data_IF_253950159905
#
_entry.id   IF_253950159905
#
_cell.length_a   1.000
_cell.length_b   1.000
_cell.length_c   1.000
_cell.angle_alpha   90.00
_cell.angle_beta   90.00
_cell.angle_gamma   90.00
#
_symmetry.space_group_name_H-M   'P 1'
#
loop_
_entity.id
_entity.type
_entity.pdbx_description
1 polymer ?
#
# COMPACT_ATOMS: atom_id res chain seq x y z
N UNK A 1 32.37 1.99 41.59
CA UNK A 1 31.06 1.68 41.87
C UNK A 1 30.47 0.99 40.19
N UNK A 2 30.34 -0.53 40.15
CA UNK A 2 29.67 -1.05 38.95
C UNK A 2 28.59 -0.55 38.41
N UNK A 3 28.23 0.39 37.41
CA UNK A 3 27.03 0.95 36.41
C UNK A 3 26.70 -0.52 35.97
N UNK A 4 25.90 -1.46 36.65
CA UNK A 4 25.48 -2.51 35.35
C UNK A 4 23.90 -2.46 35.00
N UNK A 5 24.51 -2.15 33.71
CA UNK A 5 23.07 -1.95 32.79
C UNK A 5 22.45 -3.58 32.95
N UNK A 6 21.09 -3.22 33.89
CA UNK A 6 20.42 -4.21 33.90
C UNK A 6 19.52 -4.42 32.52
N UNK A 7 20.32 -5.54 31.38
CA UNK A 7 19.08 -5.74 30.56
C UNK A 7 17.69 -6.53 31.17
N UNK A 8 17.15 -5.79 30.91
CA UNK A 8 16.03 -6.12 31.21
C UNK A 8 15.12 -7.58 30.00
N UNK A 9 15.27 -8.80 30.85
CA UNK A 9 14.43 -10.15 30.07
C UNK A 9 12.80 -9.72 29.87
N UNK A 10 12.57 -9.74 28.52
CA UNK A 10 11.35 -10.07 27.93
C UNK A 10 9.95 -8.97 28.45
N UNK A 11 10.43 -7.51 28.14
CA UNK A 11 8.63 -6.83 28.49
C UNK A 11 7.99 -6.92 26.86
N UNK A 12 7.18 -8.35 26.98
CA UNK A 12 5.71 -8.43 26.39
C UNK A 12 4.78 -7.36 27.07
N UNK A 13 5.00 -6.38 26.22
CA UNK A 13 3.75 -5.07 26.93
C UNK A 13 2.29 -5.91 27.16
N UNK A 14 2.03 -5.21 28.57
CA UNK A 14 0.36 -5.64 29.08
C UNK A 14 -0.48 -5.29 28.19
N UNK A 15 -0.05 -4.22 27.17
CA UNK A 15 -1.29 -3.86 26.15
C UNK A 15 -0.29 -3.21 24.96
N UNK A 16 -1.23 -3.55 23.97
CA UNK A 16 -0.60 -3.32 22.62
C UNK A 16 -1.40 -2.43 21.83
N UNK A 17 -0.97 -1.00 21.98
CA UNK A 17 -1.85 0.16 21.40
C UNK A 17 -1.88 -0.17 19.63
N UNK A 18 -2.87 0.04 18.58
CA UNK A 18 -3.01 -0.39 17.68
C UNK A 18 -3.37 0.43 17.06
N UNK A 19 -3.93 1.94 17.70
CA UNK A 19 -4.20 3.28 17.17
C UNK A 19 -2.78 3.55 16.43
N UNK A 20 -3.28 4.68 15.17
CA UNK A 20 -2.65 4.89 14.15
C UNK A 20 -1.92 6.62 14.81
N UNK A 21 -2.52 7.21 15.46
CA UNK A 21 -2.24 8.48 16.26
C UNK A 21 -2.72 8.13 17.21
N UNK A 22 -1.56 9.29 18.00
CA UNK A 22 -1.42 9.26 19.78
C UNK A 22 -2.56 10.89 19.65
N UNK A 23 -2.50 11.54 19.03
CA UNK A 23 -3.29 12.61 18.53
C UNK A 23 -3.67 13.41 17.32
N UNK A 24 -4.90 13.84 17.11
CA UNK A 24 -5.67 14.32 15.89
C UNK A 24 -6.08 15.99 16.02
N UNK A 25 -5.23 17.12 16.21
CA UNK A 25 -6.37 18.29 16.23
C UNK A 25 -5.98 19.04 14.96
N UNK A 26 -7.23 19.99 14.62
CA UNK A 26 -7.14 21.26 13.54
C UNK A 26 -7.34 22.47 14.61
N UNK A 27 -6.54 23.66 13.66
CA UNK A 27 -6.54 25.06 14.43
C UNK A 27 -7.20 25.75 13.32
N UNK A 28 -8.40 26.10 13.63
CA UNK A 28 -9.47 26.62 12.81
C UNK A 28 -8.50 27.82 12.18
N UNK A 29 -7.90 28.76 13.03
CA UNK A 29 -7.71 29.89 12.76
C UNK A 29 -5.94 30.24 11.89
N UNK A 30 -5.37 29.06 12.21
CA UNK A 30 -4.28 28.13 11.01
C UNK A 30 -4.80 27.59 9.89
N UNK A 31 -5.87 27.64 9.95
CA UNK A 31 -6.23 26.39 9.16
C UNK A 31 -5.46 24.83 8.44
N UNK A 32 -4.83 24.55 10.01
CA UNK A 32 -4.00 23.68 9.77
C UNK A 32 -4.30 22.55 10.56
N UNK A 33 -3.73 21.05 10.61
CA UNK A 33 -4.02 19.96 11.03
C UNK A 33 -2.84 19.53 11.84
N UNK A 34 -3.02 19.21 13.07
CA UNK A 34 -1.20 18.64 13.55
C UNK A 34 -1.94 16.90 13.70
N UNK A 35 -1.03 16.34 13.40
CA UNK A 35 -1.13 15.22 14.24
C UNK A 35 0.03 13.98 14.53
N UNK A 36 -0.11 13.39 15.58
CA UNK A 36 1.06 12.70 15.54
C UNK A 36 0.73 10.94 16.00
N UNK A 37 2.08 10.62 15.42
CA UNK A 37 1.60 8.89 15.17
C UNK A 37 2.24 7.97 16.34
N UNK A 38 1.63 6.89 16.35
CA UNK A 38 2.21 6.23 17.55
C UNK A 38 3.54 5.68 17.25
N UNK A 39 4.16 5.41 18.11
CA UNK A 39 5.43 4.41 17.72
C UNK A 39 4.97 3.14 16.78
N UNK A 40 3.87 2.55 17.20
CA UNK A 40 2.89 1.25 16.73
C UNK A 40 3.45 1.63 15.28
N UNK A 41 2.87 2.78 14.95
CA UNK A 41 2.52 3.09 13.18
C UNK A 41 4.11 3.18 12.64
N UNK A 42 4.85 4.42 13.68
CA UNK A 42 6.11 4.82 12.98
C UNK A 42 7.01 3.37 12.36
N UNK A 43 6.22 2.33 12.82
CA UNK A 43 7.59 1.56 12.31
C UNK A 43 7.01 0.47 11.22
N UNK A 44 5.93 1.51 10.42
CA UNK A 44 5.17 0.63 9.38
C UNK A 44 5.87 1.80 8.44
N UNK A 45 5.70 3.41 8.54
CA UNK A 45 6.69 4.20 7.69
C UNK A 45 7.96 3.81 7.67
N UNK A 46 8.80 4.01 8.67
CA UNK A 46 10.49 3.79 8.88
C UNK A 46 10.76 2.64 8.37
N UNK A 47 10.20 1.23 7.68
CA UNK A 47 10.66 0.18 7.48
C UNK A 47 11.08 0.60 6.00
N UNK A 48 11.64 1.32 5.48
CA UNK A 48 12.65 1.83 3.72
C UNK A 48 13.99 1.17 4.01
N UNK A 49 14.47 1.18 4.64
CA UNK A 49 15.88 0.49 4.31
C UNK A 49 16.41 -0.99 4.66
N UNK A 50 16.49 -1.91 3.96
CA UNK A 50 16.99 -3.64 4.26
C UNK A 50 16.29 -4.73 3.44
N UNK A 51 17.08 -5.38 3.60
CA UNK A 51 17.68 -6.49 2.21
C UNK A 51 16.01 -6.95 1.79
N UNK A 52 14.81 -6.94 2.72
CA UNK A 52 13.76 -7.42 2.87
C UNK A 52 12.46 -6.91 1.85
N UNK A 53 12.96 -5.60 1.49
CA UNK A 53 12.43 -5.18 0.36
C UNK A 53 10.83 -5.39 -0.26
N UNK A 54 9.98 -5.07 1.35
CA UNK A 54 8.34 -5.10 1.72
C UNK A 54 7.70 -3.95 1.95
N UNK A 55 8.20 -2.78 0.68
CA UNK A 55 7.42 -1.60 0.81
C UNK A 55 6.68 -1.15 -0.86
N UNK A 56 5.78 -0.65 -0.42
CA UNK A 56 4.91 -0.43 -1.56
C UNK A 56 5.10 1.21 -1.83
N UNK A 57 5.61 1.66 -2.96
CA UNK A 57 5.81 2.71 -3.32
C UNK A 57 4.32 3.64 -4.10
N UNK A 58 3.61 4.75 -3.98
CA UNK A 58 3.16 5.43 -4.60
C UNK A 58 3.50 6.53 -4.83
N UNK A 59 2.64 7.26 -6.14
CA UNK A 59 2.54 8.49 -6.18
C UNK A 59 1.67 9.26 -5.59
N UNK A 60 1.74 9.99 -4.63
CA UNK A 60 1.15 10.38 -3.70
C UNK A 60 -0.07 12.00 -4.32
N UNK A 61 0.50 12.23 -5.53
CA UNK A 61 -0.50 13.10 -6.75
C UNK A 61 -1.59 12.06 -6.89
N UNK A 62 -1.17 11.01 -7.41
CA UNK A 62 -2.04 10.12 -8.13
C UNK A 62 -3.14 9.29 -7.17
N UNK A 63 -2.98 8.97 -5.81
CA UNK A 63 -3.91 8.79 -5.20
C UNK A 63 -4.71 10.04 -4.48
N UNK A 64 -4.54 11.33 -4.35
CA UNK A 64 -4.98 12.34 -4.22
C UNK A 64 -6.34 12.46 -5.27
N UNK A 65 -5.52 12.30 -6.90
CA UNK A 65 -6.67 12.60 -7.69
C UNK A 65 -7.75 11.32 -7.51
N UNK A 66 -7.28 10.01 -7.41
CA UNK A 66 -8.69 9.10 -7.22
C UNK A 66 -9.54 9.70 -6.55
N UNK A 67 -10.99 9.60 -6.82
CA UNK A 67 -12.01 10.18 -5.68
C UNK A 67 -12.87 8.92 -5.63
N UNK A 68 -12.65 7.44 -6.16
CA UNK A 68 -13.49 6.26 -5.23
C UNK A 68 -12.16 5.81 -4.79
N UNK A 69 -12.99 5.04 -3.59
CA UNK A 69 -12.45 4.23 -2.65
C UNK A 69 -11.51 3.00 -3.58
N UNK A 70 -12.62 2.56 -4.15
CA UNK A 70 -12.67 1.18 -4.85
C UNK A 70 -11.60 1.44 -5.87
N UNK A 71 -11.04 2.80 -6.74
CA UNK A 71 -10.09 3.02 -7.47
C UNK A 71 -8.62 3.37 -6.48
N UNK A 72 -9.03 3.91 -5.16
CA UNK A 72 -7.42 4.26 -4.46
C UNK A 72 -6.90 2.44 -4.38
N UNK A 73 -8.02 1.72 -3.46
CA UNK A 73 -7.55 0.39 -3.20
C UNK A 73 -7.11 -0.37 -4.41
N UNK A 74 -7.50 -0.92 -5.87
CA UNK A 74 -7.33 -1.25 -7.00
C UNK A 74 -5.64 -0.63 -7.27
N UNK A 75 -5.56 0.77 -7.19
CA UNK A 75 -4.33 1.57 -7.66
C UNK A 75 -3.12 1.01 -6.67
N UNK A 76 -3.34 0.50 -5.35
CA UNK A 76 -2.88 0.19 -4.04
C UNK A 76 -2.25 -1.17 -4.44
N UNK A 77 -3.14 -1.85 -5.13
CA UNK A 77 -2.84 -3.34 -4.87
C UNK A 77 -1.96 -3.53 -6.46
N UNK A 78 -1.92 -3.09 -7.16
CA UNK A 78 -1.64 -2.78 -8.34
C UNK A 78 0.11 -2.18 -8.00
N UNK A 79 0.16 -0.98 -7.20
CA UNK A 79 1.46 -0.53 -7.00
C UNK A 79 2.23 -1.66 -6.14
N UNK A 80 1.26 -2.52 -5.15
CA UNK A 80 1.98 -3.22 -3.97
C UNK A 80 3.35 -4.61 -5.46
N UNK A 81 2.12 -5.10 -6.27
CA UNK A 81 2.82 -5.85 -7.08
C UNK A 81 4.15 -5.49 -8.07
N UNK A 82 3.82 -4.31 -8.45
CA UNK A 82 5.23 -3.24 -8.92
C UNK A 82 5.98 -2.85 -8.54
N UNK A 83 5.78 -2.40 -7.30
CA UNK A 83 6.91 -2.32 -6.00
C UNK A 83 7.35 -4.01 -5.97
N UNK A 84 6.90 -4.95 -5.46
CA UNK A 84 7.61 -6.08 -5.30
C UNK A 84 8.85 -6.81 -6.67
N UNK A 85 8.48 -6.70 -7.67
CA UNK A 85 8.87 -6.80 -9.14
C UNK A 85 8.66 -5.63 -10.44
N UNK A 86 9.29 -4.49 -10.38
CA UNK A 86 8.79 -3.32 -11.60
C UNK A 86 9.19 -3.84 -12.50
N UNK A 87 10.06 -5.18 -13.44
CA UNK A 87 9.95 -5.60 -14.44
C UNK A 87 9.17 -6.49 -14.70
N UNK A 88 8.26 -7.17 -13.45
CA UNK A 88 6.80 -7.75 -14.42
C UNK A 88 5.74 -6.91 -13.95
N UNK A 89 5.06 -6.58 -15.33
CA UNK A 89 4.01 -5.49 -15.90
C UNK A 89 2.83 -6.24 -15.58
N UNK A 90 2.84 -7.41 -14.94
CA UNK A 90 1.21 -8.43 -14.91
C UNK A 90 1.25 -8.88 -13.67
N UNK A 91 0.38 -9.65 -12.95
CA UNK A 91 0.05 -10.35 -12.34
C UNK A 91 -0.91 -11.04 -11.72
N UNK A 92 -0.94 -12.03 -11.23
CA UNK A 92 -2.10 -12.86 -11.31
C UNK A 92 -2.81 -12.86 -10.06
N UNK A 93 -4.24 -12.63 -9.56
CA UNK A 93 -4.81 -12.99 -8.36
C UNK A 93 -5.97 -13.48 -8.21
N UNK A 94 -6.50 -13.88 -7.29
CA UNK A 94 -7.96 -14.95 -7.22
C UNK A 94 -8.69 -13.83 -6.80
N UNK A 95 -10.22 -13.87 -7.54
CA UNK A 95 -11.31 -13.13 -7.19
C UNK A 95 -11.12 -12.61 -5.94
N UNK A 96 -11.05 -13.71 -4.72
CA UNK A 96 -11.92 -13.43 -3.33
C UNK A 96 -10.40 -12.84 -2.86
N UNK A 97 -8.85 -13.17 -3.60
CA UNK A 97 -8.06 -12.53 -2.59
C UNK A 97 -8.02 -10.80 -3.03
N UNK A 98 -8.35 -10.69 -3.95
CA UNK A 98 -8.46 -9.26 -4.49
C UNK A 98 -9.71 -8.81 -3.89
N UNK A 99 -10.79 -9.06 -3.51
CA UNK A 99 -11.47 -8.96 -2.90
C UNK A 99 -11.26 -8.09 -1.34
N UNK A 100 -10.12 -9.69 -0.96
CA UNK A 100 -10.23 -9.09 0.80
C UNK A 100 -8.83 -7.67 0.35
N UNK A 101 -8.08 -8.07 -0.57
CA UNK A 101 -6.78 -6.69 -0.73
C UNK A 101 -7.76 -5.26 -0.77
N UNK A 102 -8.56 -5.32 -1.41
CA UNK A 102 -9.61 -3.91 -1.71
C UNK A 102 -10.44 -3.64 -0.57
N UNK A 103 -10.56 -4.66 0.39
CA UNK A 103 -11.09 -4.44 1.64
C UNK A 103 -12.71 -4.78 1.39
N UNK A 104 -13.49 -5.21 0.47
CA UNK A 104 -14.31 -5.47 -0.11
C UNK A 104 -15.38 -6.65 0.47
N UNK A 105 -15.50 -6.03 1.90
CA UNK A 105 -16.27 -7.36 2.68
C UNK A 105 -16.59 -6.47 3.56
N UNK A 106 -17.68 -6.95 4.27
CA UNK A 106 -18.16 -6.45 5.55
C UNK A 106 -17.99 -7.62 7.03
N UNK A 107 -18.00 -7.64 7.99
CA UNK A 107 -17.95 -8.57 9.37
C UNK A 107 -19.42 -8.00 9.87
N UNK A 108 -19.98 -9.25 9.99
CA UNK A 108 -21.30 -9.52 9.82
C UNK A 108 -21.89 -10.21 11.04
N UNK A 109 -22.48 -10.17 12.47
CA UNK A 109 -22.47 -10.90 13.25
C UNK A 109 -20.96 -12.35 12.98
N UNK A 110 -19.64 -11.43 13.00
CA UNK A 110 -18.91 -12.24 13.40
C UNK A 110 -18.09 -12.98 12.15
N UNK A 111 -19.13 -13.14 11.01
CA UNK A 111 -18.59 -13.56 10.00
C UNK A 111 -18.84 -12.66 8.58
N UNK A 112 -17.68 -13.17 7.82
CA UNK A 112 -17.30 -12.44 6.45
C UNK A 112 -17.68 -12.40 5.36
N UNK A 113 -18.51 -10.91 5.03
CA UNK A 113 -19.43 -11.38 3.91
C UNK A 113 -18.95 -10.05 2.66
N UNK A 114 -18.89 -11.08 1.78
CA UNK A 114 -18.31 -9.91 0.12
C UNK A 114 -19.16 -9.42 -0.22
N UNK A 115 -18.76 -7.74 -0.47
CA UNK A 115 -19.17 -6.83 -1.26
C UNK A 115 -18.98 -7.73 -2.42
N UNK A 116 -20.39 -7.05 -3.21
CA UNK A 116 -20.87 -7.72 -4.29
C UNK A 116 -20.43 -9.64 -4.81
N UNK A 117 -21.48 -10.03 -4.29
CA UNK A 117 -21.39 -11.81 -4.76
C UNK A 117 -21.41 -12.15 -5.80
N UNK A 118 -21.97 -11.46 -6.43
CA UNK A 118 -21.83 -11.95 -8.49
C UNK A 118 -21.03 -11.29 -8.95
N UNK A 119 -19.70 -12.29 -9.69
CA UNK A 119 -18.64 -11.89 -10.22
C UNK A 119 -18.67 -10.92 -11.49
N UNK A 120 -20.48 -10.64 -12.36
CA UNK A 120 -21.00 -9.74 -13.31
C UNK A 120 -20.77 -8.37 -12.20
N UNK A 121 -21.38 -8.14 -11.50
CA UNK A 121 -21.79 -7.05 -10.46
C UNK A 121 -19.83 -6.61 -10.29
N UNK A 122 -19.60 -7.20 -9.43
CA UNK A 122 -17.69 -7.09 -9.21
C UNK A 122 -16.81 -6.49 -10.57
N UNK A 123 -17.03 -7.02 -11.80
CA UNK A 123 -16.81 -6.34 -12.39
C UNK A 123 -17.07 -5.10 -13.34
N UNK A 124 -18.53 -5.08 -13.08
CA UNK A 124 -18.73 -3.88 -13.74
C UNK A 124 -18.91 -2.77 -12.42
N UNK A 125 -19.05 -2.78 -11.60
CA UNK A 125 -19.15 -1.60 -10.64
C UNK A 125 -18.31 -1.19 -10.01
N UNK A 126 -17.00 -2.30 -9.82
CA UNK A 126 -15.74 -1.73 -9.16
C UNK A 126 -14.79 -2.24 -10.58
N UNK A 127 -14.20 -3.11 -11.13
CA UNK A 127 -13.03 -3.50 -11.53
C UNK A 127 -12.96 -2.40 -12.97
N UNK A 128 -14.04 -2.51 -14.10
CA UNK A 128 -13.87 -1.52 -14.80
C UNK A 128 -13.98 0.14 -14.61
N UNK A 129 -14.74 0.19 -13.84
CA UNK A 129 -14.81 1.72 -13.04
C UNK A 129 -13.46 1.81 -12.83
N UNK A 130 -12.98 1.57 -11.51
CA UNK A 130 -11.63 1.68 -11.29
C UNK A 130 -10.78 1.73 -12.32
N UNK A 131 -10.42 1.10 -13.27
CA UNK A 131 -9.49 0.57 -14.24
C UNK A 131 -9.51 2.29 -15.16
N UNK A 132 -10.73 2.25 -15.44
CA UNK A 132 -10.86 3.57 -16.17
C UNK A 132 -10.44 4.81 -15.21
N UNK A 133 -11.03 5.49 -14.24
CA UNK A 133 -10.61 6.27 -13.42
C UNK A 133 -9.16 6.25 -13.23
N UNK A 134 -8.39 4.77 -13.18
CA UNK A 134 -6.93 5.14 -12.73
C UNK A 134 -5.97 5.35 -14.06
N UNK A 135 -6.62 4.60 -15.14
CA UNK A 135 -6.10 5.42 -16.24
C UNK A 135 -6.17 6.77 -16.79
N UNK A 136 -6.88 7.43 -16.50
CA UNK A 136 -7.60 8.55 -16.77
C UNK A 136 -6.64 9.70 -16.30
N UNK A 137 -6.77 9.45 -14.29
CA UNK A 137 -5.87 10.46 -13.51
C UNK A 137 -4.39 10.03 -13.20
N UNK A 138 -4.05 9.06 -13.59
CA UNK A 138 -2.54 8.72 -12.85
C UNK A 138 -1.45 7.99 -13.77
N UNK A 139 -0.72 7.82 -13.30
CA UNK A 139 1.06 7.39 -14.07
C UNK A 139 0.62 6.22 -14.96
N UNK A 140 -0.40 5.22 -14.53
CA UNK A 140 -0.67 4.14 -15.23
C UNK A 140 -1.71 4.40 -16.37
N UNK A 141 -1.08 4.64 -17.48
CA UNK A 141 -1.77 4.59 -18.63
C UNK A 141 -2.48 3.77 -19.68
N UNK A 142 -1.90 2.23 -18.92
CA UNK A 142 -2.93 1.22 -19.58
C UNK A 142 -3.09 0.27 -18.78
N UNK A 143 -3.85 -0.24 -18.61
CA UNK A 143 -4.71 -1.03 -17.42
C UNK A 143 -5.77 -1.93 -17.97
N UNK A 144 -5.15 -3.35 -18.03
CA UNK A 144 -6.85 -4.55 -18.49
C UNK A 144 -6.62 -5.46 -17.33
N UNK A 145 -7.32 -6.36 -17.47
CA UNK A 145 -7.45 -7.70 -16.58
C UNK A 145 -7.70 -8.98 -18.10
N UNK A 146 -7.79 -9.91 -17.40
CA UNK A 146 -8.56 -11.22 -18.07
C UNK A 146 -8.37 -12.38 -16.99
N UNK A 147 -9.35 -12.90 -17.56
CA UNK A 147 -9.45 -14.35 -16.70
C UNK A 147 -8.55 -15.58 -17.08
N UNK A 148 -7.81 -15.94 -16.12
CA UNK A 148 -6.75 -17.05 -16.23
C UNK A 148 -6.98 -18.31 -15.59
N UNK A 149 -7.83 -18.03 -15.06
CA UNK A 149 -8.38 -19.71 -14.33
C UNK A 149 -9.54 -19.79 -13.55
N UNK A 150 -10.27 -20.77 -14.24
CA UNK A 150 -11.96 -20.81 -13.44
C UNK A 150 -11.97 -21.65 -12.82
N UNK A 151 -12.81 -21.77 -11.55
CA UNK A 151 -13.14 -23.30 -10.70
C UNK A 151 -15.08 -23.26 -11.45
N UNK A 152 -14.72 -24.33 -12.09
CA UNK A 152 -16.30 -24.81 -12.38
C UNK A 152 -16.35 -23.94 -13.60
N UNK A 153 -17.82 -23.42 -13.57
CA UNK A 153 -18.21 -22.56 -14.32
C UNK A 153 -17.99 -21.07 -13.97
N UNK A 154 -16.88 -20.78 -12.56
CA UNK A 154 -16.87 -19.38 -12.65
C UNK A 154 -15.07 -18.85 -12.40
N UNK A 155 -15.51 -17.66 -12.80
CA UNK A 155 -14.13 -16.80 -12.90
C UNK A 155 -13.03 -17.47 -11.95
N UNK A 156 -12.16 -17.77 -11.26
CA UNK A 156 -11.33 -17.92 -10.12
C UNK A 156 -10.32 -17.29 -10.05
N UNK A 157 -9.32 -16.99 -11.05
CA UNK A 157 -7.72 -16.02 -10.69
C UNK A 157 -8.33 -15.01 -12.39
N UNK A 158 -7.59 -13.82 -12.07
CA UNK A 158 -7.68 -13.12 -12.97
C UNK A 158 -5.83 -12.95 -12.81
N UNK A 159 -5.88 -12.36 -14.51
CA UNK A 159 -4.68 -11.48 -14.73
C UNK A 159 -4.57 -9.92 -15.20
N UNK A 160 -3.99 -9.02 -14.04
CA UNK A 160 -3.95 -8.18 -14.44
C UNK A 160 -2.62 -7.34 -14.89
N UNK A 161 -2.80 -6.30 -16.48
CA UNK A 161 -1.66 -6.28 -17.30
C UNK A 161 -1.54 -4.72 -17.47
N UNK A 162 -0.20 -3.90 -16.99
CA UNK A 162 -0.38 -2.49 -16.82
C UNK A 162 1.16 -1.86 -17.23
N UNK A 163 0.87 -1.01 -17.61
CA UNK A 163 1.96 -0.11 -18.31
C UNK A 163 1.67 1.56 -17.31
N UNK A 164 3.25 1.51 -16.62
CA UNK A 164 3.50 2.80 -15.72
C UNK A 164 3.86 3.79 -16.45
N UNK A 165 3.70 4.78 -17.05
CA UNK A 165 4.83 5.79 -17.98
C UNK A 165 5.88 6.60 -16.88
N UNK A 166 7.38 6.03 -16.38
CA UNK A 166 7.93 6.47 -15.60
C UNK A 166 8.31 7.52 -15.73
N UNK A 167 8.01 8.76 -16.07
CA UNK A 167 8.15 10.50 -16.74
C UNK A 167 8.31 11.07 -15.34
N UNK A 168 8.32 10.34 -14.22
CA UNK A 168 8.59 11.18 -12.95
C UNK A 168 9.26 10.47 -11.68
N UNK A 169 9.81 9.55 -12.21
CA UNK A 169 10.67 8.88 -11.34
C UNK A 169 12.12 8.65 -11.25
N UNK A 170 12.03 9.83 -11.99
CA UNK A 170 14.06 9.88 -12.08
C UNK A 170 14.29 10.70 -10.72
N UNK A 171 14.75 10.15 -9.82
CA UNK A 171 15.21 11.24 -8.06
C UNK A 171 15.78 12.64 -9.04
N UNK A 172 15.12 13.32 -8.38
CA UNK A 172 16.08 14.50 -8.74
C UNK A 172 17.49 14.53 -8.52
N UNK A 173 18.33 15.58 -8.75
CA UNK A 173 19.82 15.34 -8.37
C UNK A 173 19.62 16.02 -6.83
N UNK A 174 18.92 16.85 -6.39
CA UNK A 174 18.02 16.89 -4.99
C UNK A 174 18.14 15.49 -4.18
N UNK A 175 17.56 14.83 -4.74
CA UNK A 175 16.75 13.53 -3.68
C UNK A 175 18.05 12.55 -3.66
N UNK A 176 19.14 12.64 -4.86
CA UNK A 176 19.84 12.15 -5.24
C UNK A 176 20.95 12.80 -4.00
N UNK A 177 21.45 13.78 -4.04
CA UNK A 177 22.32 14.59 -3.12
C UNK A 177 22.03 14.17 -1.81
N UNK A 178 20.63 14.57 -1.55
CA UNK A 178 20.11 14.15 0.23
C UNK A 178 20.39 12.50 0.52
N UNK A 179 20.39 11.45 -0.59
CA UNK A 179 20.23 10.36 -0.09
C UNK A 179 21.78 9.83 0.34
N UNK A 180 22.45 10.55 -0.91
CA UNK A 180 24.22 10.75 -0.60
C UNK A 180 24.47 10.98 0.94
N UNK A 181 23.84 11.82 1.41
CA UNK A 181 24.17 12.91 2.91
C UNK A 181 23.48 12.13 3.75
N UNK A 182 22.49 11.46 3.63
CA UNK A 182 21.52 10.74 4.23
C UNK A 182 22.73 9.29 4.66
N UNK A 183 23.27 8.49 3.46
CA UNK A 183 23.85 7.03 3.85
C UNK A 183 24.91 7.35 4.61
N UNK A 184 25.78 8.52 4.25
CA UNK A 184 27.16 9.36 5.07
C UNK A 184 26.68 9.10 6.46
N UNK A 185 25.70 9.68 6.94
CA UNK A 185 25.28 9.91 8.30
C UNK A 185 24.91 8.85 8.85
N UNK A 186 23.86 7.78 8.17
CA UNK A 186 23.27 6.45 8.84
C UNK A 186 23.81 5.65 7.77
N UNK A 187 25.19 4.73 8.11
CA UNK A 187 25.28 4.05 6.89
C UNK A 187 24.98 2.52 6.85
N UNK A 188 24.63 2.06 6.10
CA UNK A 188 23.59 0.48 5.87
C UNK A 188 24.31 -0.12 6.72
N UNK A 189 23.99 -0.88 7.69
CA UNK A 189 24.47 -2.15 8.45
C UNK A 189 25.06 -3.30 7.42
N UNK A 190 25.86 -3.67 7.77
CA UNK A 190 26.87 -4.74 6.64
C UNK A 190 26.24 -5.51 7.45
N UNK A 191 25.26 -6.48 6.68
CA UNK A 191 24.94 -7.92 7.14
C UNK A 191 26.40 -8.82 6.75
N UNK A 192 26.66 -9.48 7.85
CA UNK A 192 27.64 -10.30 8.49
C UNK A 192 27.04 -12.16 7.84
#
# INVERSE_FOLDING_TARGET
MNFGILSSKNKIPDRLDLNLTEFCAYYDHLATVRIKFTNTAKRYFSKLIGSENRYTTQVLKSVVLLNSVNSTNLYQVIRKYYSQNSSKKSFDISVDDLKEEMGLYTIEEGEKKYKYPKYSFFVRDVINKSINEIIEKTEINQLSFSVVGKKGRMAHMLRFEFSINEKSSSFSEDDMAFLEEFDKVVPPKKNK
#
